data_IF_093100372631
#
_entry.id   IF_093100372631
#
_cell.length_a   1.000
_cell.length_b   1.000
_cell.length_c   1.000
_cell.angle_alpha   90.00
_cell.angle_beta   90.00
_cell.angle_gamma   90.00
#
_symmetry.space_group_name_H-M   'P 1'
#
loop_
_entity.id
_entity.type
_entity.pdbx_description
1 polymer ?
#
# COMPACT_ATOMS: atom_id res chain seq x y z
N UNK A 1 -31.70 -34.90 -11.46
CA UNK A 1 -30.93 -33.86 -12.98
C UNK A 1 -29.55 -33.79 -11.88
N UNK A 2 -28.42 -34.20 -11.90
CA UNK A 2 -26.97 -33.73 -11.42
C UNK A 2 -27.00 -32.87 -11.49
N UNK A 3 -27.27 -31.22 -10.16
CA UNK A 3 -26.51 -30.23 -10.05
C UNK A 3 -25.02 -30.13 -10.45
N UNK A 4 -24.39 -29.88 -11.89
CA UNK A 4 -22.94 -29.76 -12.24
C UNK A 4 -22.64 -28.57 -11.94
N UNK A 5 -23.13 -28.02 -10.32
CA UNK A 5 -22.45 -26.66 -9.96
C UNK A 5 -21.00 -26.21 -10.79
N UNK A 6 -20.81 -26.03 -11.78
CA UNK A 6 -19.71 -25.27 -12.26
C UNK A 6 -19.04 -24.99 -11.21
N UNK A 7 -17.83 -25.75 -10.61
CA UNK A 7 -16.75 -24.78 -9.82
C UNK A 7 -16.52 -23.13 -10.39
N UNK A 8 -16.96 -22.36 -10.79
CA UNK A 8 -16.05 -20.81 -11.10
C UNK A 8 -14.81 -21.11 -10.45
N UNK A 9 -13.67 -21.24 -11.97
CA UNK A 9 -12.48 -21.68 -11.45
C UNK A 9 -11.97 -20.50 -10.33
N UNK A 10 -10.90 -21.21 -9.41
CA UNK A 10 -10.30 -20.31 -8.07
C UNK A 10 -10.29 -18.73 -8.73
N UNK A 11 -9.53 -18.65 -10.40
CA UNK A 11 -9.23 -17.73 -10.38
C UNK A 11 -10.29 -16.76 -11.01
N UNK A 12 -11.48 -17.13 -11.76
CA UNK A 12 -12.64 -16.33 -11.39
C UNK A 12 -12.55 -15.69 -9.84
N UNK A 13 -13.03 -16.20 -9.26
CA UNK A 13 -12.86 -15.01 -7.68
C UNK A 13 -11.87 -14.14 -7.59
N UNK A 14 -10.23 -14.68 -7.90
CA UNK A 14 -9.23 -13.95 -7.79
C UNK A 14 -9.53 -12.25 -8.52
N UNK A 15 -9.83 -12.64 -10.20
CA UNK A 15 -10.49 -11.48 -10.46
C UNK A 15 -11.32 -10.60 -9.82
N UNK A 16 -12.87 -11.38 -9.44
CA UNK A 16 -13.18 -10.42 -9.12
C UNK A 16 -13.16 -9.76 -7.64
N UNK A 17 -12.57 -10.52 -6.85
CA UNK A 17 -11.61 -9.40 -5.17
C UNK A 17 -10.76 -8.51 -5.77
N UNK A 18 -9.89 -8.68 -6.84
CA UNK A 18 -8.67 -7.85 -7.19
C UNK A 18 -9.96 -6.33 -8.07
N UNK A 19 -10.51 -7.03 -9.03
CA UNK A 19 -11.23 -5.83 -9.35
C UNK A 19 -12.32 -5.39 -8.66
N UNK A 20 -12.52 -5.56 -7.05
CA UNK A 20 -12.96 -4.91 -6.07
C UNK A 20 -12.58 -3.92 -5.12
N UNK A 21 -11.05 -4.49 -5.28
CA UNK A 21 -9.92 -3.74 -4.49
C UNK A 21 -9.55 -2.50 -5.72
N UNK A 22 -9.89 -2.69 -6.75
CA UNK A 22 -9.31 -1.61 -7.94
C UNK A 22 -10.51 -0.64 -7.86
N UNK A 23 -11.49 -0.87 -7.90
CA UNK A 23 -12.74 -0.07 -7.92
C UNK A 23 -12.94 0.21 -6.80
N UNK A 24 -12.61 -0.18 -5.21
CA UNK A 24 -12.44 1.22 -4.02
C UNK A 24 -11.34 1.74 -4.11
N UNK A 25 -10.07 1.88 -4.62
CA UNK A 25 -8.76 2.27 -4.90
C UNK A 25 -9.49 3.75 -5.69
N UNK A 26 -9.69 3.60 -6.54
CA UNK A 26 -10.84 3.95 -7.38
C UNK A 26 -11.43 5.43 -6.58
N UNK A 27 -12.69 4.66 -5.72
CA UNK A 27 -13.53 5.49 -5.15
C UNK A 27 -12.65 6.39 -3.70
N UNK A 28 -11.73 5.64 -3.31
CA UNK A 28 -11.49 6.65 -2.49
C UNK A 28 -10.35 7.73 -2.63
N UNK A 29 -9.61 7.42 -3.72
CA UNK A 29 -8.29 8.62 -4.36
C UNK A 29 -9.30 9.72 -4.87
N UNK A 30 -10.21 8.89 -5.24
CA UNK A 30 -11.19 10.50 -6.01
C UNK A 30 -11.38 11.13 -4.90
N UNK A 31 -11.86 10.53 -3.64
CA UNK A 31 -12.67 11.27 -3.00
C UNK A 31 -11.22 12.26 -2.14
N UNK A 32 -10.40 11.96 -1.96
CA UNK A 32 -9.02 12.88 -1.89
C UNK A 32 -8.57 13.55 -2.29
N UNK A 33 -8.42 13.31 -3.55
CA UNK A 33 -8.24 14.54 -4.78
C UNK A 33 -9.47 15.72 -4.85
N UNK A 34 -10.77 15.36 -4.83
CA UNK A 34 -11.93 15.96 -4.53
C UNK A 34 -11.49 16.94 -3.36
N UNK A 35 -11.23 16.27 -1.89
CA UNK A 35 -10.91 17.27 -0.83
C UNK A 35 -10.33 18.14 -0.79
N UNK A 36 -8.61 17.53 -1.43
CA UNK A 36 -7.77 18.62 -1.79
C UNK A 36 -7.97 19.54 -2.51
N UNK A 37 -8.65 19.15 -3.77
CA UNK A 37 -9.38 20.67 -4.75
C UNK A 37 -10.24 21.95 -3.71
N UNK A 38 -10.61 21.34 -3.02
CA UNK A 38 -12.03 21.61 -2.07
C UNK A 38 -11.01 22.87 -1.12
N UNK A 39 -9.93 22.31 -0.41
CA UNK A 39 -8.92 23.06 0.46
C UNK A 39 -8.48 23.85 -0.66
N UNK A 40 -7.81 23.42 -1.13
CA UNK A 40 -7.10 24.63 -1.95
C UNK A 40 -7.73 25.88 -2.82
N UNK A 41 -9.26 25.94 -2.37
CA UNK A 41 -9.78 26.92 -3.47
C UNK A 41 -10.25 27.41 -2.21
N UNK A 42 -10.49 26.82 -0.91
CA UNK A 42 -10.80 28.03 0.50
C UNK A 42 -9.49 28.73 0.54
N UNK A 43 -8.35 27.77 0.13
CA UNK A 43 -7.00 28.71 -0.03
C UNK A 43 -6.61 29.75 -0.41
N UNK A 44 -7.26 29.85 -2.11
CA UNK A 44 -7.59 30.77 -2.88
C UNK A 44 -8.19 31.98 -2.46
N UNK A 45 -9.31 31.74 -1.66
CA UNK A 45 -10.79 32.46 -1.60
C UNK A 45 -10.02 33.06 -0.29
N UNK A 46 -9.36 32.88 0.48
CA UNK A 46 -8.56 33.46 2.00
C UNK A 46 -7.86 34.53 1.14
N UNK A 47 -6.74 33.97 0.08
CA UNK A 47 -5.66 34.92 -0.19
C UNK A 47 -6.50 36.33 -1.02
N UNK A 48 -7.96 35.83 -1.24
CA UNK A 48 -8.47 37.19 -2.04
C UNK A 48 -9.27 38.01 -1.19
N UNK A 49 -9.50 37.81 0.15
CA UNK A 49 -9.35 38.47 1.29
C UNK A 49 -8.88 40.11 1.11
N UNK A 50 -9.42 41.21 0.66
CA UNK A 50 -8.93 42.36 1.28
C UNK A 50 -8.55 43.04 2.51
N UNK A 51 -7.17 43.49 2.72
CA UNK A 51 -6.72 43.73 3.71
C UNK A 51 -7.41 44.70 5.19
N UNK A 52 -8.74 45.58 4.35
CA UNK A 52 -9.28 46.57 5.01
C UNK A 52 -10.40 45.75 5.52
N UNK A 53 -10.81 44.24 5.08
CA UNK A 53 -12.21 43.55 5.64
C UNK A 53 -12.13 43.32 7.23
N UNK A 54 -13.55 43.38 7.20
CA UNK A 54 -13.76 43.13 8.91
C UNK A 54 -13.17 41.93 9.55
N UNK A 55 -13.15 40.85 8.57
CA UNK A 55 -12.69 39.25 8.88
C UNK A 55 -11.58 39.56 9.49
N UNK A 56 -10.60 40.51 8.71
CA UNK A 56 -9.30 40.68 9.62
C UNK A 56 -9.35 41.36 10.61
N UNK A 57 -10.40 41.53 11.32
CA UNK A 57 -10.39 42.56 12.50
C UNK A 57 -10.23 41.73 13.31
N UNK A 58 -9.82 41.80 15.05
CA UNK A 58 -9.63 40.88 16.05
C UNK A 58 -11.44 40.83 16.61
N UNK A 59 -11.70 39.49 16.75
CA UNK A 59 -13.02 39.01 17.53
C UNK A 59 -12.87 39.61 18.90
N UNK A 60 -13.93 40.92 19.74
CA UNK A 60 -13.94 41.60 20.66
C UNK A 60 -13.37 40.51 21.84
N UNK A 61 -12.73 39.87 21.72
CA UNK A 61 -12.31 38.88 23.11
C UNK A 61 -10.55 38.06 23.08
N UNK A 62 -9.83 38.07 21.22
CA UNK A 62 -8.85 37.08 21.72
C UNK A 62 -7.89 37.46 20.57
N UNK A 63 -6.30 37.86 21.31
CA UNK A 63 -5.08 38.01 20.90
C UNK A 63 -5.23 37.91 19.43
N UNK A 64 -5.63 37.20 18.27
CA UNK A 64 -5.70 37.19 17.25
C UNK A 64 -6.81 37.11 16.49
N UNK A 65 -6.85 37.70 14.66
CA UNK A 65 -7.74 37.76 14.57
C UNK A 65 -8.57 36.90 13.59
N UNK A 66 -9.84 36.90 13.29
CA UNK A 66 -10.64 36.17 12.79
C UNK A 66 -9.99 35.27 11.83
N UNK A 67 -9.34 36.23 10.69
CA UNK A 67 -8.74 35.59 9.25
C UNK A 67 -7.64 34.57 10.11
N UNK A 68 -6.88 34.50 10.68
CA UNK A 68 -6.07 34.10 11.32
C UNK A 68 -6.62 32.64 11.96
N UNK A 69 -7.58 32.74 12.68
CA UNK A 69 -8.21 31.75 12.82
C UNK A 69 -8.50 30.52 11.66
N UNK A 70 -9.49 31.80 10.62
CA UNK A 70 -9.90 30.89 9.30
C UNK A 70 -8.50 29.88 8.58
N UNK A 71 -7.29 30.68 8.50
CA UNK A 71 -6.00 30.52 7.95
C UNK A 71 -5.28 29.06 8.41
N UNK A 72 -5.50 29.22 10.10
CA UNK A 72 -5.30 27.83 11.24
C UNK A 72 -5.86 26.42 11.16
N UNK A 73 -7.09 26.81 10.66
CA UNK A 73 -8.38 26.08 10.84
C UNK A 73 -7.56 25.13 9.52
N UNK A 74 -7.67 25.93 8.14
CA UNK A 74 -7.56 25.32 6.68
C UNK A 74 -6.31 24.93 6.93
N UNK A 75 -5.02 25.35 7.51
CA UNK A 75 -3.72 24.65 7.37
C UNK A 75 -4.12 23.48 8.18
N UNK A 76 -5.13 23.27 9.64
CA UNK A 76 -5.10 22.02 10.33
C UNK A 76 -5.33 21.17 9.01
N UNK A 77 -7.04 21.49 8.71
CA UNK A 77 -7.43 20.40 7.41
C UNK A 77 -6.95 19.90 6.11
N UNK A 78 -5.79 20.69 5.92
CA UNK A 78 -4.57 20.33 4.76
C UNK A 78 -3.78 19.21 5.22
N UNK A 79 -3.15 19.38 6.50
CA UNK A 79 -2.83 18.74 7.16
C UNK A 79 -2.96 16.92 7.68
N UNK A 80 -4.43 17.30 7.16
CA UNK A 80 -4.99 15.90 8.41
C UNK A 80 -5.49 15.34 6.69
N UNK A 81 -5.63 15.87 5.98
CA UNK A 81 -5.98 15.53 4.79
C UNK A 81 -4.85 14.83 4.07
N UNK A 82 -3.65 15.03 3.96
CA UNK A 82 -2.45 14.91 3.63
C UNK A 82 -2.51 13.57 4.10
N UNK A 83 -1.83 13.80 5.82
CA UNK A 83 -1.66 12.72 6.63
C UNK A 83 -2.93 11.76 6.42
N UNK A 84 -3.97 11.88 6.74
CA UNK A 84 -5.12 10.68 6.57
C UNK A 84 -5.29 9.62 5.06
N UNK A 85 -4.39 10.27 4.26
CA UNK A 85 -4.21 10.05 3.11
C UNK A 85 -3.09 8.88 2.93
N UNK A 86 -2.56 9.25 3.35
CA UNK A 86 -0.88 8.02 3.32
C UNK A 86 -1.66 7.44 3.65
N UNK A 87 -2.00 7.28 5.23
CA UNK A 87 -2.40 6.48 6.46
C UNK A 87 -3.30 5.45 5.72
N UNK A 88 -4.56 5.99 4.95
CA UNK A 88 -5.41 5.45 3.95
C UNK A 88 -4.49 4.57 2.56
N UNK A 89 -3.39 5.00 2.49
CA UNK A 89 -2.64 4.21 1.40
C UNK A 89 -1.75 3.50 1.67
N UNK A 90 -1.40 3.33 2.88
CA UNK A 90 -0.83 2.16 3.88
C UNK A 90 -1.72 1.19 4.45
N UNK A 91 -3.10 1.66 4.59
CA UNK A 91 -4.06 0.67 4.98
C UNK A 91 -4.25 -0.61 3.46
N UNK A 92 -4.10 0.45 1.96
CA UNK A 92 -4.49 -0.46 1.09
C UNK A 92 -3.52 -1.41 0.86
N UNK A 93 -2.09 -1.42 0.81
CA UNK A 93 -0.74 -2.11 1.10
C UNK A 93 -1.22 -3.23 1.81
N UNK A 94 -1.43 -2.49 3.55
CA UNK A 94 -2.17 -4.13 4.29
C UNK A 94 -2.89 -5.06 3.60
N UNK A 95 -3.82 -4.66 3.05
CA UNK A 95 -4.82 -5.35 2.68
C UNK A 95 -4.87 -6.21 1.25
N UNK A 96 -4.22 -5.30 0.39
CA UNK A 96 -3.31 -6.51 -0.86
C UNK A 96 -2.31 -7.01 -0.07
N UNK A 97 -2.02 -7.39 0.28
CA UNK A 97 -0.47 -8.28 0.68
C UNK A 97 -1.60 -8.88 1.78
N UNK A 98 -2.23 -9.37 2.27
CA UNK A 98 -3.54 -10.00 3.27
C UNK A 98 -4.44 -10.47 2.17
N UNK A 99 -4.73 -10.27 1.35
CA UNK A 99 -5.23 -10.53 0.05
C UNK A 99 -4.11 -11.72 -0.81
N UNK A 100 -3.22 -11.40 -1.06
CA UNK A 100 -1.85 -12.24 -1.47
C UNK A 100 -1.52 -13.33 -0.25
N UNK A 101 -1.60 -13.50 0.88
CA UNK A 101 -0.75 -14.18 1.44
C UNK A 101 -2.41 -15.63 2.07
N UNK A 102 -3.58 -14.87 2.08
CA UNK A 102 -4.86 -15.43 1.97
C UNK A 102 -5.22 -16.80 0.81
N UNK A 103 -4.12 -16.31 -0.59
CA UNK A 103 -4.30 -17.52 -1.81
C UNK A 103 -3.09 -17.88 -1.82
N UNK A 104 -1.60 -17.45 -1.15
CA UNK A 104 -0.72 -18.14 -1.21
C UNK A 104 -0.91 -19.56 -0.15
N UNK A 105 -1.70 -19.28 1.05
CA UNK A 105 -1.61 -20.14 1.60
C UNK A 105 -2.46 -21.25 1.70
N UNK A 106 -3.77 -20.99 0.75
CA UNK A 106 -4.59 -21.95 0.16
C UNK A 106 -3.48 -22.69 -1.10
N UNK A 107 -2.44 -22.36 -1.56
CA UNK A 107 -2.35 -23.10 -2.39
C UNK A 107 -1.29 -24.41 -1.72
N UNK A 108 -0.29 -23.44 -0.49
CA UNK A 108 0.26 -24.39 0.32
C UNK A 108 -0.02 -25.66 1.32
N UNK A 109 -1.74 -25.31 1.78
CA UNK A 109 -2.07 -26.33 2.22
C UNK A 109 -2.45 -27.28 1.17
N UNK A 110 -2.94 -27.20 -0.03
CA UNK A 110 -3.41 -28.18 -0.48
C UNK A 110 -2.03 -29.11 -0.93
N UNK A 111 -0.41 -28.65 -1.54
CA UNK A 111 0.58 -29.12 -1.76
C UNK A 111 0.99 -29.67 -0.21
N UNK A 112 0.46 -28.99 1.18
CA UNK A 112 0.93 -29.58 2.19
C UNK A 112 0.70 -31.39 2.35
N UNK A 113 -0.99 -30.66 2.23
CA UNK A 113 -1.86 -32.41 2.62
C UNK A 113 -1.18 -33.53 1.51
N UNK A 114 -1.00 -33.25 0.06
CA UNK A 114 -0.02 -34.02 -0.96
C UNK A 114 1.27 -34.89 0.01
N UNK A 115 2.37 -33.74 0.66
CA UNK A 115 3.39 -33.85 1.19
C UNK A 115 3.43 -33.43 2.31
N UNK A 116 3.23 -34.74 3.73
CA UNK A 116 3.08 -34.29 5.13
C UNK A 116 4.43 -34.61 5.75
N UNK A 117 5.18 -34.99 5.33
CA UNK A 117 6.61 -34.26 5.79
C UNK A 117 7.64 -33.18 5.67
N UNK A 118 6.68 -32.21 4.90
CA UNK A 118 7.08 -31.12 4.76
C UNK A 118 7.16 -30.20 6.14
N UNK A 119 8.08 -29.95 7.05
CA UNK A 119 8.23 -28.72 8.11
C UNK A 119 8.52 -27.90 7.72
N UNK A 120 7.37 -26.70 7.62
CA UNK A 120 7.78 -25.40 7.22
C UNK A 120 8.50 -24.83 8.09
N UNK A 121 9.69 -24.00 7.67
CA UNK A 121 10.66 -23.14 8.59
C UNK A 121 9.91 -21.43 8.92
N UNK A 122 10.90 -21.04 9.57
CA UNK A 122 10.32 -19.43 9.56
C UNK A 122 10.74 -19.43 8.20
N UNK A 123 9.82 -18.01 7.95
CA UNK A 123 10.16 -17.10 6.46
C UNK A 123 9.10 -16.21 6.16
N UNK A 124 8.90 -15.74 5.02
CA UNK A 124 7.75 -14.92 4.77
C UNK A 124 7.38 -15.84 3.74
N UNK A 125 5.81 -15.93 3.36
CA UNK A 125 4.70 -16.37 2.96
C UNK A 125 5.21 -16.79 1.73
N UNK A 126 6.26 -16.46 0.81
CA UNK A 126 6.94 -16.62 -0.45
C UNK A 126 7.53 -17.60 -0.37
N UNK A 127 8.33 -17.47 0.80
CA UNK A 127 9.44 -18.52 0.89
C UNK A 127 9.03 -20.05 1.51
N UNK A 128 7.82 -19.77 2.22
CA UNK A 128 7.23 -20.92 2.89
C UNK A 128 6.54 -21.45 1.26
N UNK A 129 6.16 -21.12 0.43
CA UNK A 129 5.72 -21.96 -0.52
C UNK A 129 6.43 -22.53 -1.07
N UNK A 130 7.71 -21.57 -1.45
CA UNK A 130 8.90 -22.29 -2.24
C UNK A 130 9.69 -23.50 -1.71
N UNK A 131 9.51 -23.84 0.07
CA UNK A 131 9.98 -24.88 0.73
C UNK A 131 8.69 -26.26 0.30
N UNK A 132 7.54 -25.63 0.14
CA UNK A 132 6.22 -26.86 -0.02
C UNK A 132 6.12 -27.28 -1.75
N UNK A 133 6.67 -26.15 -2.25
CA UNK A 133 6.45 -26.53 -3.77
C UNK A 133 8.19 -26.56 -4.28
N UNK A 134 8.72 -28.08 -4.25
CA UNK A 134 10.07 -27.81 -4.63
C UNK A 134 10.13 -27.90 -5.86
N UNK A 135 9.16 -28.03 -6.80
CA UNK A 135 9.39 -28.25 -8.29
C UNK A 135 7.76 -27.94 -8.57
N UNK A 136 7.34 -27.18 -9.45
CA UNK A 136 8.26 -26.07 -10.21
C UNK A 136 8.82 -25.01 -9.43
N UNK A 137 10.19 -24.13 -9.72
CA UNK A 137 10.95 -23.02 -9.16
C UNK A 137 9.34 -22.15 -9.75
N UNK A 138 9.14 -21.35 -8.08
CA UNK A 138 8.08 -19.97 -8.32
C UNK A 138 9.35 -18.97 -8.45
N UNK A 139 10.65 -18.71 -8.45
CA UNK A 139 11.08 -17.41 -8.96
C UNK A 139 11.30 -17.42 -9.91
N UNK A 140 10.34 -18.18 -11.56
CA UNK A 140 10.47 -17.58 -12.74
C UNK A 140 9.29 -16.68 -13.05
N UNK A 141 8.53 -16.82 -11.77
CA UNK A 141 6.91 -15.90 -12.61
C UNK A 141 7.83 -14.27 -12.22
N UNK A 142 7.23 -13.68 -13.51
CA UNK A 142 7.84 -12.50 -13.70
C UNK A 142 8.17 -11.22 -12.97
N UNK A 143 6.85 -11.36 -11.65
CA UNK A 143 6.97 -10.23 -10.12
C UNK A 143 7.14 -11.03 -9.54
N UNK A 144 8.03 -11.70 -9.24
CA UNK A 144 8.65 -12.60 -7.93
C UNK A 144 9.35 -11.79 -7.21
N UNK A 145 10.35 -11.22 -7.93
CA UNK A 145 10.92 -9.89 -6.91
C UNK A 145 10.48 -8.59 -6.34
N UNK A 146 9.41 -8.20 -7.26
CA UNK A 146 8.26 -7.30 -6.43
C UNK A 146 7.48 -8.01 -5.41
N UNK A 147 7.29 -9.09 -5.54
CA UNK A 147 6.37 -9.51 -4.46
C UNK A 147 6.90 -9.53 -3.44
N UNK A 148 8.69 -10.07 -3.17
CA UNK A 148 9.72 -10.07 -1.82
C UNK A 148 9.59 -8.66 -1.56
N UNK A 149 9.67 -7.69 -2.43
CA UNK A 149 10.19 -5.72 -2.05
C UNK A 149 8.75 -5.86 -1.24
N UNK A 150 7.66 -5.67 -2.09
CA UNK A 150 6.25 -5.58 -1.51
C UNK A 150 5.61 -6.03 -0.10
N UNK A 151 6.13 -7.40 0.27
CA UNK A 151 6.29 -7.62 1.70
C UNK A 151 7.29 -6.90 2.65
N UNK A 152 8.42 -6.76 1.92
CA UNK A 152 9.36 -5.88 2.85
C UNK A 152 8.32 -4.22 3.13
N UNK A 153 7.85 -3.71 1.87
CA UNK A 153 7.51 -2.70 2.21
C UNK A 153 6.33 -2.62 2.80
N UNK A 154 5.24 -3.81 3.25
CA UNK A 154 4.20 -4.03 4.24
C UNK A 154 4.67 -3.91 5.18
N UNK A 155 5.83 -4.97 5.65
CA UNK A 155 6.63 -4.95 6.54
C UNK A 155 6.93 -3.47 7.54
N UNK A 156 7.61 -2.53 6.64
CA UNK A 156 7.75 -1.40 7.07
C UNK A 156 6.73 -0.40 7.51
N UNK A 157 5.74 -0.69 6.62
CA UNK A 157 4.42 -0.09 7.17
C UNK A 157 3.72 -0.39 8.37
N UNK A 158 3.74 -1.66 8.69
CA UNK A 158 3.12 -2.26 9.98
C UNK A 158 3.83 -2.30 11.28
N UNK A 159 4.81 -2.33 11.51
CA UNK A 159 6.08 -2.69 12.26
C UNK A 159 6.75 -1.01 12.60
N UNK A 160 6.90 -0.18 11.32
CA UNK A 160 7.18 1.12 11.59
C UNK A 160 6.98 2.28 11.51
N UNK A 161 5.37 1.98 11.18
CA UNK A 161 4.85 3.02 10.58
C UNK A 161 5.29 4.20 9.27
N UNK A 162 5.49 3.08 8.12
CA UNK A 162 6.31 3.54 6.86
C UNK A 162 7.68 4.34 6.80
N UNK A 163 8.38 4.10 8.46
CA UNK A 163 9.52 4.99 8.70
C UNK A 163 10.74 4.18 8.83
N UNK A 164 11.79 4.16 7.60
CA UNK A 164 12.95 3.11 7.98
C UNK A 164 14.28 4.06 8.31
N UNK A 165 15.06 3.57 9.41
CA UNK A 165 16.12 3.94 9.32
C UNK A 165 17.61 3.65 8.96
N UNK A 166 18.67 3.73 8.74
CA UNK A 166 19.93 3.22 7.99
C UNK A 166 20.69 2.40 9.22
N UNK A 167 19.84 1.81 10.03
CA UNK A 167 20.35 1.45 11.12
C UNK A 167 21.11 -0.04 10.23
N UNK A 168 22.20 -0.87 10.70
CA UNK A 168 23.06 -2.00 10.46
C UNK A 168 21.39 -3.43 10.68
N UNK A 169 20.63 -3.26 11.48
CA UNK A 169 19.44 -4.08 11.42
C UNK A 169 18.59 -3.95 10.27
N UNK A 170 18.49 -2.78 9.37
CA UNK A 170 17.55 -2.59 8.44
C UNK A 170 17.57 -3.07 7.15
N UNK A 171 19.22 -2.74 6.91
CA UNK A 171 20.21 -2.89 5.91
C UNK A 171 19.08 -3.80 4.79
N UNK A 172 18.52 -4.69 4.93
CA UNK A 172 17.88 -5.71 3.95
C UNK A 172 16.25 -5.36 3.28
N UNK A 173 15.65 -4.69 4.39
CA UNK A 173 14.49 -4.23 4.47
C UNK A 173 14.92 -2.32 3.39
N UNK A 174 15.74 -1.84 3.95
CA UNK A 174 16.32 -0.30 3.20
C UNK A 174 16.45 -1.14 1.69
N UNK A 175 17.37 -1.98 1.63
CA UNK A 175 17.51 -2.64 0.15
C UNK A 175 16.20 -2.49 -0.17
N UNK A 176 15.23 -3.23 -0.13
CA UNK A 176 14.18 -3.71 -0.94
C UNK A 176 12.76 -2.40 -0.74
N UNK A 177 13.13 -1.25 -0.16
CA UNK A 177 12.59 -0.20 -0.11
C UNK A 177 13.14 1.07 -1.29
N UNK A 178 14.20 0.58 -1.55
CA UNK A 178 15.40 1.54 -2.05
C UNK A 178 14.98 1.02 -3.26
N UNK A 179 15.14 -0.40 -3.87
CA UNK A 179 14.51 -0.77 -4.84
C UNK A 179 13.28 -0.69 -5.66
N UNK A 180 12.15 -0.35 -4.67
CA UNK A 180 10.92 0.10 -5.12
C UNK A 180 10.91 1.48 -5.19
N UNK A 181 11.64 2.15 -4.65
CA UNK A 181 11.96 4.04 -4.86
C UNK A 181 12.81 3.71 -6.48
N UNK A 182 13.44 3.19 -6.78
CA UNK A 182 14.41 2.89 -7.71
C UNK A 182 13.28 2.99 -9.08
N UNK A 183 12.73 1.75 -9.09
CA UNK A 183 10.97 1.40 -9.72
C UNK A 183 10.28 2.46 -10.00
N UNK A 184 10.07 3.66 -9.36
CA UNK A 184 9.83 4.85 -9.72
C UNK A 184 8.39 4.28 -8.80
N UNK A 185 8.36 3.60 -7.80
CA UNK A 185 6.82 2.68 -7.19
C UNK A 185 6.81 4.08 -5.70
N UNK A 186 7.66 4.13 -5.20
CA UNK A 186 7.40 5.34 -3.93
C UNK A 186 8.32 5.92 -4.13
N UNK A 187 7.83 7.06 -3.12
CA UNK A 187 9.10 7.90 -3.07
C UNK A 187 9.56 7.99 -1.54
N UNK A 188 10.71 8.09 -1.26
CA UNK A 188 11.35 8.56 0.12
C UNK A 188 11.71 9.63 0.72
N UNK A 189 10.67 9.85 1.95
CA UNK A 189 11.24 11.37 2.35
C UNK A 189 12.76 11.12 3.39
N UNK A 190 13.32 11.60 3.04
CA UNK A 190 14.90 11.76 3.59
C UNK A 190 14.78 12.59 4.76
N UNK A 191 14.85 12.25 5.97
CA UNK A 191 15.28 13.05 7.34
C UNK A 191 16.89 12.44 7.79
N UNK A 192 17.84 13.52 7.95
CA UNK A 192 19.04 13.58 8.25
C UNK A 192 18.98 13.65 10.03
N UNK A 193 19.32 12.33 10.71
CA UNK A 193 19.39 12.70 12.13
C UNK A 193 20.95 12.75 12.17
N UNK A 194 21.40 13.20 13.61
CA UNK A 194 22.89 13.09 14.05
C UNK A 194 23.73 11.75 14.01
N UNK A 195 22.79 10.45 14.12
CA UNK A 195 23.45 9.30 14.10
C UNK A 195 22.81 8.53 13.03
N UNK A 196 22.43 8.90 12.32
CA UNK A 196 21.65 7.95 11.13
C UNK A 196 20.67 9.02 10.37
N UNK A 197 20.30 8.14 9.27
CA UNK A 197 19.40 8.69 7.61
C UNK A 197 18.18 8.22 7.97
N UNK A 198 17.07 8.73 8.36
CA UNK A 198 15.32 8.01 8.05
C UNK A 198 14.61 8.54 6.98
N UNK A 199 14.02 7.27 6.61
CA UNK A 199 13.37 7.52 5.21
C UNK A 199 11.72 7.08 5.57
N UNK A 200 11.25 8.16 5.31
CA UNK A 200 9.87 8.10 5.52
C UNK A 200 9.32 7.83 4.48
N UNK A 201 8.14 6.91 3.83
CA UNK A 201 7.56 5.80 3.03
C UNK A 201 6.90 6.81 2.07
N UNK A 202 6.73 7.37 1.45
CA UNK A 202 5.73 8.34 0.81
C UNK A 202 5.12 7.73 -0.87
N UNK A 203 3.54 7.12 -0.12
CA UNK A 203 3.30 6.81 -1.81
C UNK A 203 1.99 8.08 -2.19
N UNK A 204 2.83 8.84 -2.94
CA UNK A 204 2.16 9.87 -3.87
C UNK A 204 0.87 9.62 -4.58
N UNK A 205 0.92 8.64 -5.42
CA UNK A 205 -0.20 8.23 -6.30
C UNK A 205 -0.73 7.04 -6.09
N UNK A 206 -2.48 7.06 -6.56
CA UNK A 206 -2.91 6.01 -7.06
C UNK A 206 -2.55 5.16 -7.58
N UNK A 207 -1.82 5.67 -8.69
CA UNK A 207 -0.84 4.54 -9.81
C UNK A 207 -0.17 3.82 -9.48
N UNK A 208 0.51 3.95 -8.14
CA UNK A 208 1.36 3.00 -7.68
C UNK A 208 0.47 1.76 -6.88
N UNK A 209 -0.91 1.74 -6.34
CA UNK A 209 -1.95 1.06 -6.00
C UNK A 209 -2.19 0.20 -6.64
N UNK A 210 -2.55 0.89 -8.06
CA UNK A 210 -3.74 0.02 -9.09
C UNK A 210 -2.02 -0.79 -9.58
N UNK A 211 -1.06 0.04 -9.91
CA UNK A 211 0.26 -1.12 -10.68
C UNK A 211 0.27 -2.06 -9.59
N UNK A 212 0.49 -1.88 -8.10
CA UNK A 212 0.56 -3.11 -7.11
C UNK A 212 -0.43 -4.18 -7.37
N UNK A 213 -2.02 -3.35 -7.53
CA UNK A 213 -2.28 -4.99 -7.93
C UNK A 213 -2.47 -5.34 -8.78
N UNK A 214 -2.25 -5.11 -10.20
CA UNK A 214 -1.77 -5.75 -11.25
C UNK A 214 -1.06 -6.35 -11.32
N UNK A 215 0.02 -6.11 -10.65
CA UNK A 215 1.58 -6.63 -10.64
C UNK A 215 1.25 -8.43 -9.32
N UNK A 216 0.82 -8.23 -8.46
CA UNK A 216 -0.17 -9.06 -7.81
C UNK A 216 -1.24 -10.01 -8.37
N UNK A 217 -2.01 -9.57 -9.19
CA UNK A 217 -2.71 -10.61 -10.13
C UNK A 217 -2.00 -11.33 -11.15
N UNK A 218 -1.50 -10.46 -11.58
CA UNK A 218 -0.42 -11.22 -12.89
C UNK A 218 0.37 -12.44 -12.20
N UNK A 219 1.40 -12.34 -11.16
CA UNK A 219 1.66 -13.06 -10.29
C UNK A 219 1.31 -14.66 -9.83
N UNK A 220 0.06 -14.35 -9.42
CA UNK A 220 -1.33 -14.62 -8.94
C UNK A 220 -1.31 -16.10 -10.05
N UNK A 221 -1.88 -15.06 -11.17
CA UNK A 221 -2.22 -15.71 -12.72
C UNK A 221 -0.85 -17.04 -13.23
N UNK A 222 0.28 -16.32 -13.03
CA UNK A 222 1.36 -17.24 -13.43
C UNK A 222 1.69 -18.40 -12.52
N UNK A 223 1.65 -17.73 -11.21
CA UNK A 223 1.67 -19.24 -10.55
C UNK A 223 0.57 -20.13 -10.53
N UNK A 224 -0.64 -19.92 -10.55
CA UNK A 224 -1.55 -20.61 -10.68
C UNK A 224 -1.51 -21.51 -12.35
N UNK A 225 -1.22 -20.91 -13.24
CA UNK A 225 -0.67 -21.51 -14.52
C UNK A 225 0.42 -22.59 -14.12
N UNK A 226 1.65 -22.48 -13.62
CA UNK A 226 2.63 -22.98 -13.69
C UNK A 226 2.47 -24.29 -12.50
N UNK A 227 0.97 -23.96 -11.78
CA UNK A 227 1.34 -24.86 -10.56
C UNK A 227 -0.20 -25.99 -10.85
N UNK A 228 -0.67 -25.82 -12.39
CA UNK A 228 -1.85 -26.29 -12.88
C UNK A 228 -1.75 -27.51 -13.30
N UNK A 229 -0.07 -28.01 -13.68
CA UNK A 229 0.07 -29.67 -13.93
C UNK A 229 0.35 -30.13 -12.69
N UNK A 230 0.38 -29.54 -11.42
CA UNK A 230 0.56 -30.43 -10.32
C UNK A 230 -0.17 -30.25 -9.52
N UNK A 231 -1.55 -30.00 -9.73
CA UNK A 231 -3.10 -29.75 -8.83
C UNK A 231 -3.47 -31.58 -8.84
#
# INVERSE_FOLDING_TARGET
>A
MSRKTGKSSMIQFIDFELKLLLDYIEYVEDYFSLKGKEIGKNFEELELIPNDDPIRQSIEDYHQSYFDVLQDDLIDENFYNEEFTQRFRYSLIIQMQSFFEKYLTRISDHFKTKNTSIKTRSGNYIEKLQQVINEPDISICSNFEFMIHFTELRNCIVHNEGIICSDSKYLKRLGSIKHLEKTGIIHLKETQGSKRICYEIDIKDKSFLVESVNKIAYFIHELDALLQPHY
#
